data_IF_503910603340
#
_entry.id   IF_503910603340
#
_cell.length_a   1.000
_cell.length_b   1.000
_cell.length_c   1.000
_cell.angle_alpha   90.00
_cell.angle_beta   90.00
_cell.angle_gamma   90.00
#
_symmetry.space_group_name_H-M   'P 1'
#
loop_
_entity.id
_entity.type
_entity.pdbx_description
1 polymer ?
#
# COMPACT_ATOMS: atom_id res chain seq x y z
N UNK A 1 -42.45 -1.68 23.25
CA UNK A 1 -42.76 -0.67 22.39
C UNK A 1 -41.04 -0.16 22.75
N UNK A 2 -40.02 0.42 21.81
CA UNK A 2 -38.79 0.76 22.44
C UNK A 2 -39.34 2.04 22.73
N UNK A 3 -38.35 2.97 23.46
CA UNK A 3 -37.94 4.05 24.66
C UNK A 3 -37.76 4.80 23.54
N UNK A 4 -37.96 6.40 23.35
CA UNK A 4 -37.77 7.73 22.45
C UNK A 4 -35.81 7.51 22.28
N UNK A 5 -35.49 7.26 23.33
CA UNK A 5 -34.01 7.16 23.68
C UNK A 5 -33.61 6.22 22.63
N UNK A 6 -33.92 4.82 22.78
CA UNK A 6 -33.33 3.84 21.49
C UNK A 6 -33.80 4.23 19.90
N UNK A 7 -34.80 5.05 20.12
CA UNK A 7 -35.13 5.27 18.61
C UNK A 7 -34.21 6.53 18.40
N UNK A 8 -34.54 7.62 18.95
CA UNK A 8 -32.93 8.28 18.62
C UNK A 8 -31.67 8.21 18.68
N UNK A 9 -31.20 7.31 19.62
CA UNK A 9 -29.40 6.65 18.73
C UNK A 9 -30.08 5.53 17.49
N UNK A 10 -30.95 4.85 17.19
CA UNK A 10 -31.15 4.66 15.97
C UNK A 10 -30.52 5.08 14.75
N UNK A 11 -31.64 5.97 14.70
CA UNK A 11 -31.55 7.25 14.13
C UNK A 11 -29.64 7.82 13.76
N UNK A 12 -29.37 8.42 14.42
CA UNK A 12 -28.15 8.60 14.80
C UNK A 12 -27.03 7.43 14.40
N UNK A 13 -27.38 6.77 14.80
CA UNK A 13 -26.50 5.47 14.16
C UNK A 13 -26.57 5.17 12.53
N UNK A 14 -27.91 4.91 11.81
CA UNK A 14 -28.32 5.24 10.48
C UNK A 14 -27.81 6.58 9.96
N UNK A 15 -27.87 7.43 9.85
CA UNK A 15 -26.96 9.27 9.69
C UNK A 15 -25.61 8.90 9.59
N UNK A 16 -24.91 7.88 10.52
CA UNK A 16 -23.34 8.26 10.77
C UNK A 16 -23.19 7.23 9.21
N UNK A 17 -23.73 5.96 9.06
CA UNK A 17 -23.15 5.22 8.94
C UNK A 17 -23.36 5.67 6.82
N UNK A 18 -24.94 6.10 6.83
CA UNK A 18 -24.61 6.72 5.55
C UNK A 18 -23.39 8.55 5.42
N UNK A 19 -23.39 9.16 6.01
CA UNK A 19 -22.30 9.67 5.90
C UNK A 19 -21.28 9.07 5.55
N UNK A 20 -20.55 7.99 6.34
CA UNK A 20 -19.16 7.40 5.98
C UNK A 20 -19.51 6.80 5.14
N UNK A 21 -20.73 5.98 4.31
CA UNK A 21 -20.45 5.20 3.40
C UNK A 21 -20.15 6.49 1.79
N UNK A 22 -21.37 7.57 1.99
CA UNK A 22 -21.50 8.92 1.26
C UNK A 22 -19.78 9.21 0.77
N UNK A 23 -19.00 9.15 2.16
CA UNK A 23 -17.37 9.78 2.26
C UNK A 23 -16.76 8.76 1.67
N UNK A 24 -16.68 7.39 1.83
CA UNK A 24 -16.08 6.34 0.96
C UNK A 24 -16.68 6.00 -0.36
N UNK A 25 -17.37 6.60 -0.56
CA UNK A 25 -17.65 6.57 -2.37
C UNK A 25 -17.14 7.57 -2.94
N UNK A 26 -17.22 8.51 -2.51
CA UNK A 26 -16.32 9.85 -3.06
C UNK A 26 -14.91 9.24 -3.08
N UNK A 27 -14.74 8.85 -1.94
CA UNK A 27 -12.75 8.72 -1.90
C UNK A 27 -12.46 7.40 -3.17
N UNK A 28 -13.65 6.38 -3.14
CA UNK A 28 -13.74 5.47 -4.26
C UNK A 28 -13.72 6.09 -5.89
N UNK A 29 -14.36 7.52 -6.21
CA UNK A 29 -13.79 8.09 -7.38
C UNK A 29 -13.16 8.73 -7.43
N UNK A 30 -12.35 9.64 -6.31
CA UNK A 30 -11.10 10.12 -6.70
C UNK A 30 -9.90 8.58 -6.93
N UNK A 31 -10.15 7.94 -6.20
CA UNK A 31 -8.97 6.90 -6.52
C UNK A 31 -9.22 6.27 -7.89
N UNK A 32 -10.08 5.93 -8.00
CA UNK A 32 -10.62 5.50 -9.30
C UNK A 32 -9.86 6.37 -10.45
N UNK A 33 -10.15 7.88 -10.47
CA UNK A 33 -10.12 9.06 -11.42
C UNK A 33 -8.66 9.34 -11.57
N UNK A 34 -7.66 8.99 -10.18
CA UNK A 34 -5.79 8.87 -10.22
C UNK A 34 -5.81 7.81 -10.91
N UNK A 35 -5.94 6.38 -11.06
CA UNK A 35 -5.57 5.85 -11.06
C UNK A 35 -6.03 5.45 -13.01
N UNK A 36 -6.81 6.10 -13.46
CA UNK A 36 -7.16 6.19 -14.95
C UNK A 36 -6.48 7.32 -15.21
N UNK A 37 -6.47 8.72 -14.60
CA UNK A 37 -5.51 9.57 -15.30
C UNK A 37 -4.00 8.92 -15.15
N UNK A 38 -3.25 8.32 -13.72
CA UNK A 38 -1.98 7.56 -14.11
C UNK A 38 -2.05 6.54 -15.28
N UNK A 39 -3.19 5.89 -16.11
CA UNK A 39 -3.20 5.38 -17.08
C UNK A 39 -3.10 6.11 -18.68
N UNK A 40 -3.72 6.80 -18.68
CA UNK A 40 -4.35 7.60 -19.94
C UNK A 40 -3.14 8.73 -20.43
N UNK A 41 -2.51 9.17 -19.50
CA UNK A 41 -1.48 10.29 -19.94
C UNK A 41 -0.26 9.72 -19.20
N UNK A 42 0.96 9.15 -20.35
CA UNK A 42 1.99 9.22 -19.75
C UNK A 42 2.76 10.17 -19.66
N UNK A 43 2.80 11.37 -20.39
CA UNK A 43 3.78 12.00 -20.62
C UNK A 43 3.51 13.50 -19.02
N UNK A 44 2.01 12.98 -18.27
CA UNK A 44 1.32 13.78 -17.20
C UNK A 44 2.69 13.52 -16.04
N UNK A 45 3.13 12.70 -15.85
CA UNK A 45 4.40 12.28 -14.62
C UNK A 45 5.77 12.29 -15.62
N UNK A 46 6.28 13.16 -16.53
CA UNK A 46 7.14 13.43 -16.50
C UNK A 46 7.91 14.20 -15.56
N UNK A 47 7.09 15.19 -14.69
CA UNK A 47 7.63 16.06 -13.47
C UNK A 47 7.89 15.09 -12.43
N UNK A 48 7.31 13.99 -11.92
CA UNK A 48 7.60 13.35 -11.03
C UNK A 48 8.28 12.16 -11.03
N UNK A 49 9.87 12.38 -11.45
CA UNK A 49 10.90 11.94 -11.09
C UNK A 49 11.54 10.84 -10.66
N UNK A 50 10.67 9.36 -10.22
CA UNK A 50 10.72 8.71 -9.27
C UNK A 50 10.41 7.37 -9.27
N UNK A 51 9.72 6.98 -10.53
CA UNK A 51 9.37 6.02 -10.78
C UNK A 51 9.17 5.19 -11.36
N UNK A 52 9.39 3.88 -11.99
CA UNK A 52 9.48 3.12 -13.08
C UNK A 52 7.62 3.30 -13.92
N UNK A 53 7.77 3.34 -15.08
CA UNK A 53 6.54 3.35 -15.91
C UNK A 53 5.91 1.86 -16.03
N UNK A 54 6.43 0.70 -16.23
CA UNK A 54 6.34 -0.44 -15.44
C UNK A 54 5.72 -0.79 -14.37
N UNK A 55 6.35 -0.09 -13.36
CA UNK A 55 5.65 -0.48 -12.00
C UNK A 55 4.38 0.75 -11.31
N UNK A 56 4.75 1.64 -12.27
CA UNK A 56 3.61 2.69 -12.24
C UNK A 56 2.49 2.13 -12.74
N UNK A 57 2.54 1.87 -13.91
CA UNK A 57 1.45 1.06 -14.66
C UNK A 57 0.73 -0.39 -14.02
N UNK A 58 1.46 -1.03 -13.19
CA UNK A 58 0.82 -2.14 -12.20
C UNK A 58 0.47 -1.12 -10.74
N UNK A 59 0.67 -0.16 -10.15
CA UNK A 59 0.10 0.46 -9.49
C UNK A 59 -1.17 1.18 -9.77
N UNK A 60 -1.25 1.50 -10.79
CA UNK A 60 -2.12 2.18 -11.75
C UNK A 60 -3.39 1.37 -11.92
N UNK A 61 -2.94 0.21 -12.00
CA UNK A 61 -4.12 -0.79 -12.28
C UNK A 61 -4.42 -1.15 -11.06
N UNK A 62 -3.81 -1.54 -9.73
CA UNK A 62 -4.38 -1.63 -8.28
C UNK A 62 -5.18 -1.03 -7.84
N UNK A 63 -5.02 0.60 -8.42
CA UNK A 63 -5.80 1.85 -7.77
C UNK A 63 -7.10 1.85 -8.42
N UNK A 64 -6.97 1.38 -9.69
CA UNK A 64 -8.65 1.76 -10.48
C UNK A 64 -9.54 0.30 -10.11
N UNK A 65 -8.89 -1.04 -9.38
CA UNK A 65 -9.45 -1.97 -9.06
C UNK A 65 -9.86 -1.83 -7.83
N UNK A 66 -9.34 -1.31 -7.17
CA UNK A 66 -9.25 -0.88 -5.46
C UNK A 66 -10.08 0.37 -5.58
N UNK A 67 -10.30 1.06 -6.01
CA UNK A 67 -11.12 1.97 -6.25
C UNK A 67 -12.72 2.15 -7.09
N UNK A 68 -12.48 1.29 -7.97
CA UNK A 68 -13.92 0.33 -8.27
C UNK A 68 -14.51 -0.45 -7.07
N UNK A 69 -13.80 -1.40 -6.53
CA UNK A 69 -14.34 -2.20 -5.13
C UNK A 69 -15.00 -1.34 -4.28
N UNK A 70 -13.90 0.10 -3.88
CA UNK A 70 -14.78 0.80 -3.04
C UNK A 70 -16.13 1.48 -3.33
N UNK A 71 -15.91 2.10 -4.46
CA UNK A 71 -17.63 2.44 -5.21
C UNK A 71 -18.51 1.93 -4.90
N UNK A 72 -18.35 0.20 -5.78
CA UNK A 72 -19.72 -0.85 -5.15
C UNK A 72 -19.86 -0.96 -3.92
N UNK A 73 -19.13 -0.71 -2.76
CA UNK A 73 -19.12 -1.06 -1.10
C UNK A 73 -19.97 -0.14 -1.22
N UNK A 74 -19.31 1.24 -1.17
CA UNK A 74 -19.75 2.71 -0.80
C UNK A 74 -21.60 2.60 -1.04
N UNK A 75 -21.96 2.30 -2.84
CA UNK A 75 -22.61 2.71 -3.24
C UNK A 75 -23.79 1.49 -2.37
N UNK A 76 -23.51 -0.03 -2.10
CA UNK A 76 -24.26 -1.19 -1.99
C UNK A 76 -24.61 -0.71 -0.22
N UNK A 77 -23.83 0.08 0.54
CA UNK A 77 -23.75 0.46 1.65
C UNK A 77 -24.74 1.53 2.33
N UNK A 78 -24.72 2.90 0.90
CA UNK A 78 -25.64 3.72 0.82
C UNK A 78 -27.36 3.12 0.57
N UNK A 79 -27.22 2.58 -0.63
CA UNK A 79 -28.46 1.64 -0.66
C UNK A 79 -29.01 0.75 0.30
N UNK A 80 -28.35 0.31 0.78
CA UNK A 80 -28.18 -0.96 2.50
C UNK A 80 -29.34 0.22 3.17
N UNK A 81 -29.23 1.03 3.55
CA UNK A 81 -29.63 2.23 4.89
C UNK A 81 -30.77 2.72 3.98
N UNK A 82 -30.77 3.45 2.88
CA UNK A 82 -32.48 3.57 2.42
C UNK A 82 -33.68 2.75 1.99
N UNK A 83 -32.62 1.98 1.30
CA UNK A 83 -33.87 0.73 1.29
C UNK A 83 -34.83 0.15 2.57
N UNK A 84 -33.99 0.45 4.07
CA UNK A 84 -34.52 -0.15 5.13
C UNK A 84 -34.88 -2.09 4.78
N UNK A 85 -33.79 -2.42 4.45
CA UNK A 85 -34.50 -3.64 3.89
C UNK A 85 -33.24 -4.73 4.54
N UNK A 86 -34.02 -5.27 5.34
CA UNK A 86 -32.90 -6.08 6.65
C UNK A 86 -32.29 -7.32 5.78
N UNK A 87 -32.61 -7.78 5.00
CA UNK A 87 -31.91 -8.38 4.09
C UNK A 87 -30.79 -7.96 3.09
N UNK A 88 -31.05 -6.56 2.40
CA UNK A 88 -29.50 -5.87 1.47
C UNK A 88 -29.09 -5.19 2.88
N UNK A 89 -29.26 -5.62 3.76
CA UNK A 89 -28.28 -4.89 5.27
C UNK A 89 -27.58 -5.83 5.82
N UNK A 90 -28.49 -7.13 5.91
CA UNK A 90 -27.73 -8.18 6.23
C UNK A 90 -26.74 -9.07 5.55
N UNK A 91 -26.39 -8.62 4.25
CA UNK A 91 -26.09 -8.61 2.92
C UNK A 91 -24.64 -8.51 3.32
N UNK A 92 -24.86 -7.07 3.11
CA UNK A 92 -23.46 -6.14 3.73
C UNK A 92 -22.81 -6.31 4.90
N UNK A 93 -23.10 -6.67 6.17
CA UNK A 93 -22.68 -7.10 7.09
C UNK A 93 -21.90 -8.31 7.17
N UNK A 94 -22.37 -8.93 6.25
CA UNK A 94 -22.06 -10.55 6.32
C UNK A 94 -21.04 -10.63 5.29
N UNK A 95 -21.04 -9.60 4.02
CA UNK A 95 -19.88 -9.67 3.43
C UNK A 95 -18.58 -8.63 3.99
N UNK A 96 -19.02 -7.53 4.65
CA UNK A 96 -17.76 -7.16 5.66
C UNK A 96 -17.25 -7.61 6.57
N UNK A 97 -17.97 -8.69 7.19
CA UNK A 97 -17.64 -9.39 8.05
C UNK A 97 -16.77 -10.52 7.44
N UNK A 98 -16.85 -11.25 5.92
CA UNK A 98 -16.49 -12.09 5.71
C UNK A 98 -15.30 -11.20 5.23
N UNK A 99 -15.19 -10.22 4.90
CA UNK A 99 -13.98 -8.98 4.40
C UNK A 99 -12.93 -8.91 5.40
N UNK A 100 -13.18 -8.80 6.69
CA UNK A 100 -12.60 -8.54 8.25
C UNK A 100 -12.06 -9.91 8.30
N UNK A 101 -12.68 -11.36 8.09
CA UNK A 101 -12.20 -12.19 8.51
C UNK A 101 -11.40 -12.65 8.03
N UNK A 102 -11.54 -12.61 6.36
CA UNK A 102 -10.26 -12.72 5.70
C UNK A 102 -9.17 -11.99 6.00
N UNK A 103 -9.18 -10.70 5.63
CA UNK A 103 -7.88 -9.79 6.81
C UNK A 103 -7.18 -10.09 7.62
N UNK A 104 -7.90 -10.61 8.77
CA UNK A 104 -7.42 -11.15 9.91
C UNK A 104 -6.67 -12.42 9.49
N UNK A 105 -7.24 -13.59 9.11
CA UNK A 105 -6.67 -15.18 8.53
C UNK A 105 -5.60 -14.40 7.33
N UNK A 106 -5.77 -13.53 6.54
CA UNK A 106 -3.93 -13.36 5.82
C UNK A 106 -3.20 -12.80 7.24
N UNK A 107 -2.93 -11.66 7.66
CA UNK A 107 -2.51 -11.40 8.50
C UNK A 107 -1.66 -12.42 9.80
N UNK A 108 -2.46 -13.02 9.92
CA UNK A 108 -1.77 -14.10 10.89
C UNK A 108 -1.75 -14.91 9.77
N UNK A 109 -1.77 -15.55 9.04
CA UNK A 109 -0.75 -16.37 8.07
C UNK A 109 0.68 -15.68 7.31
N UNK A 110 0.50 -14.41 7.62
CA UNK A 110 1.44 -13.50 6.93
C UNK A 110 2.59 -13.39 8.05
N UNK A 111 2.20 -13.45 9.26
CA UNK A 111 2.73 -13.45 10.34
C UNK A 111 3.79 -14.64 10.90
N UNK A 112 2.80 -15.92 10.72
CA UNK A 112 2.89 -17.24 10.88
C UNK A 112 4.24 -17.86 10.14
N UNK A 113 3.92 -17.39 8.32
CA UNK A 113 4.44 -18.08 7.34
C UNK A 113 5.72 -17.42 7.19
N UNK A 114 6.24 -16.26 7.59
CA UNK A 114 7.47 -15.32 7.69
C UNK A 114 7.65 -14.11 6.56
N UNK A 115 5.88 -14.17 6.24
CA UNK A 115 5.80 -12.83 4.87
C UNK A 115 6.71 -11.67 4.96
N UNK A 116 7.39 -11.52 6.08
CA UNK A 116 8.96 -10.18 6.24
C UNK A 116 10.09 -10.91 5.40
N UNK A 117 10.36 -11.90 5.73
CA UNK A 117 11.23 -12.53 4.59
C UNK A 117 10.62 -12.98 3.20
N UNK A 118 9.77 -13.50 2.77
CA UNK A 118 9.08 -13.62 1.51
C UNK A 118 9.66 -12.04 0.74
N UNK A 119 8.85 -11.13 1.60
CA UNK A 119 8.92 -9.77 1.22
C UNK A 119 10.12 -9.12 1.11
N UNK A 120 11.27 -9.50 1.47
CA UNK A 120 12.54 -9.16 1.79
C UNK A 120 13.52 -9.20 0.45
N UNK A 121 12.96 -11.16 0.01
CA UNK A 121 13.34 -11.81 -1.07
C UNK A 121 12.64 -11.37 -2.42
N UNK A 122 11.35 -10.98 -2.21
CA UNK A 122 10.65 -10.20 -3.60
C UNK A 122 11.24 -8.93 -3.69
N UNK A 123 11.72 -7.63 -2.63
CA UNK A 123 11.98 -6.48 -2.79
C UNK A 123 13.69 -6.72 -3.09
N UNK A 124 14.50 -7.65 -2.79
CA UNK A 124 16.04 -7.72 -3.16
C UNK A 124 15.55 -8.26 -4.62
N UNK A 125 14.78 -8.60 -5.49
CA UNK A 125 14.70 -9.29 -6.76
C UNK A 125 14.33 -8.29 -7.82
N UNK A 126 13.28 -7.27 -7.13
CA UNK A 126 13.00 -6.13 -7.90
C UNK A 126 13.76 -5.42 -7.87
N UNK A 127 14.62 -4.91 -6.76
CA UNK A 127 15.71 -3.95 -6.65
C UNK A 127 16.61 -3.94 -7.60
N UNK A 128 17.20 -5.64 -7.67
CA UNK A 128 17.97 -6.38 -8.38
C UNK A 128 18.55 -5.67 -9.81
N UNK A 129 16.65 -6.40 -10.34
CA UNK A 129 16.16 -6.31 -11.61
C UNK A 129 16.70 -4.75 -12.31
N UNK A 130 15.82 -3.87 -11.26
CA UNK A 130 15.72 -1.87 -11.59
C UNK A 130 17.61 -1.96 -11.23
N UNK A 131 18.49 -2.34 -10.83
CA UNK A 131 19.96 -1.87 -11.05
C UNK A 131 20.69 -2.42 -12.32
N UNK A 132 20.20 -3.59 -12.85
CA UNK A 132 20.66 -4.31 -13.97
C UNK A 132 20.21 -3.07 -15.12
N UNK A 133 19.03 -2.66 -15.14
CA UNK A 133 18.42 -1.65 -16.27
C UNK A 133 18.65 -0.51 -15.97
N UNK A 134 19.22 -0.09 -14.30
CA UNK A 134 19.52 1.31 -14.20
C UNK A 134 20.56 1.76 -15.23
N UNK A 135 21.39 1.43 -15.88
CA UNK A 135 22.38 1.84 -16.70
C UNK A 135 22.35 2.19 -18.35
N UNK A 136 21.16 1.65 -18.72
CA UNK A 136 20.02 2.32 -19.99
C UNK A 136 18.52 2.15 -19.97
N UNK A 137 18.35 2.70 -18.74
CA UNK A 137 16.34 2.99 -18.10
C UNK A 137 17.01 4.05 -17.05
N UNK A 138 16.61 5.34 -17.36
CA UNK A 138 16.60 6.47 -16.62
C UNK A 138 15.73 6.11 -15.59
N UNK A 139 14.72 5.79 -16.01
CA UNK A 139 13.33 5.11 -14.60
C UNK A 139 13.85 4.08 -13.49
N UNK A 140 14.76 3.01 -13.70
CA UNK A 140 15.13 2.33 -13.19
C UNK A 140 15.94 3.02 -12.41
N UNK A 141 16.96 4.10 -12.54
CA UNK A 141 18.02 4.89 -12.03
C UNK A 141 17.23 5.48 -10.86
N UNK A 142 16.09 6.49 -11.14
CA UNK A 142 14.86 7.10 -10.47
C UNK A 142 14.26 6.40 -9.51
N UNK A 143 14.03 5.03 -9.86
CA UNK A 143 13.24 4.27 -8.99
C UNK A 143 14.21 3.96 -7.56
N UNK A 144 15.52 3.41 -8.14
CA UNK A 144 16.41 2.97 -7.50
C UNK A 144 17.10 4.30 -5.93
N UNK A 145 16.94 5.35 -6.71
CA UNK A 145 17.25 6.32 -5.83
C UNK A 145 16.28 6.95 -4.88
N UNK A 146 15.01 6.80 -5.09
CA UNK A 146 13.46 6.75 -4.54
C UNK A 146 13.95 6.22 -3.07
N UNK A 147 13.95 5.04 -3.44
CA UNK A 147 14.29 3.88 -2.06
C UNK A 147 15.25 4.44 -1.38
N UNK A 148 16.39 4.45 -1.85
CA UNK A 148 17.90 5.02 -1.31
C UNK A 148 17.55 6.13 -0.26
N UNK A 149 17.05 7.04 -0.58
CA UNK A 149 17.04 7.64 -0.17
C UNK A 149 15.92 7.71 0.90
N UNK A 150 14.59 7.51 0.70
CA UNK A 150 13.38 7.08 1.73
C UNK A 150 13.71 6.63 2.47
N UNK A 151 14.16 5.51 2.18
CA UNK A 151 14.57 4.27 3.28
C UNK A 151 15.88 4.16 3.72
N UNK A 152 17.09 5.49 3.48
CA UNK A 152 18.29 4.91 3.59
C UNK A 152 19.17 4.56 3.44
N UNK A 153 19.15 3.14 2.45
CA UNK A 153 19.57 2.32 2.20
C UNK A 153 20.79 2.09 0.80
N UNK A 154 21.39 1.79 0.46
CA UNK A 154 21.86 1.34 -0.93
C UNK A 154 22.34 -0.31 -1.44
N UNK A 155 21.70 -0.14 -2.54
CA UNK A 155 21.36 -1.85 -3.22
C UNK A 155 20.69 -2.35 -3.22
N UNK A 156 20.53 -3.77 -3.56
CA UNK A 156 19.27 -4.46 -3.09
C UNK A 156 19.85 -5.23 -1.51
N UNK A 157 20.54 -5.69 -1.55
CA UNK A 157 21.38 -6.41 0.09
C UNK A 157 22.25 -5.84 0.78
N UNK A 158 23.52 -4.83 -0.59
CA UNK A 158 24.24 -4.38 0.48
C UNK A 158 24.62 -3.50 -1.59
N UNK A 159 25.25 -2.31 -0.98
CA UNK A 159 26.00 -1.01 -1.62
C UNK A 159 26.81 -1.84 -2.94
N UNK A 160 27.81 -2.94 -2.43
CA UNK A 160 29.31 -3.87 -3.38
C UNK A 160 27.36 -4.43 -4.57
N UNK A 161 26.49 -4.31 -4.54
CA UNK A 161 25.55 -4.88 -5.42
C UNK A 161 25.82 -3.41 -6.93
N UNK A 162 26.62 -2.25 -6.56
CA UNK A 162 26.32 -1.66 -7.85
C UNK A 162 28.16 -2.08 -8.52
N UNK A 163 28.78 -2.66 -7.67
CA UNK A 163 29.97 -3.35 -8.20
C UNK A 163 29.96 -4.35 -8.93
N UNK A 164 29.26 -4.94 -8.66
CA UNK A 164 28.54 -6.53 -9.47
C UNK A 164 28.32 -5.97 -10.91
N UNK A 165 27.59 -5.14 -10.65
CA UNK A 165 27.17 -4.80 -12.17
C UNK A 165 27.98 -3.71 -13.16
N UNK A 166 29.35 -3.63 -11.67
CA UNK A 166 29.75 -2.10 -13.26
C UNK A 166 30.00 -1.33 -13.13
N UNK A 167 29.26 -0.68 -12.20
CA UNK A 167 28.56 0.96 -11.66
C UNK A 167 29.15 1.23 -10.39
N UNK A 168 29.12 2.57 -10.38
CA UNK A 168 29.78 3.45 -9.46
C UNK A 168 28.19 3.56 -8.42
N UNK A 169 28.73 3.43 -7.05
CA UNK A 169 27.56 4.00 -6.06
C UNK A 169 26.90 5.41 -6.27
N UNK A 170 25.93 5.60 -6.52
CA UNK A 170 25.00 6.87 -6.72
C UNK A 170 24.75 7.75 -5.62
N UNK A 171 25.18 8.91 -5.81
CA UNK A 171 25.01 9.79 -4.49
C UNK A 171 23.63 10.07 -2.96
N UNK A 172 22.51 9.30 -4.52
CA UNK A 172 21.69 8.61 -3.29
C UNK A 172 21.54 7.62 -2.03
N UNK A 173 22.82 6.93 -2.56
CA UNK A 173 23.35 5.91 -1.20
C UNK A 173 23.86 6.82 -0.38
N UNK A 174 24.20 7.55 -0.39
CA UNK A 174 25.57 8.77 0.59
C UNK A 174 24.11 9.73 1.35
N UNK A 175 24.88 9.50 2.75
CA UNK A 175 24.17 10.35 3.78
C UNK A 175 24.65 12.01 3.31
N UNK A 176 23.57 12.54 3.23
CA UNK A 176 23.46 13.97 3.07
C UNK A 176 24.44 14.84 3.53
N UNK A 177 25.65 15.28 2.98
CA UNK A 177 26.48 16.26 3.24
C UNK A 177 28.05 15.72 3.71
N UNK A 178 27.98 14.04 3.70
CA UNK A 178 29.06 13.53 3.93
C UNK A 178 29.59 12.41 3.04
N UNK A 179 30.83 11.53 2.87
CA UNK A 179 31.25 10.71 2.13
C UNK A 179 31.06 9.10 2.25
N UNK A 180 30.10 8.68 3.79
CA UNK A 180 29.53 7.94 4.50
C UNK A 180 28.15 7.40 3.07
N UNK A 181 28.27 5.93 2.98
CA UNK A 181 27.34 5.45 1.99
C UNK A 181 26.34 3.96 3.21
N UNK A 182 25.38 4.51 2.92
CA UNK A 182 24.22 3.78 3.56
C UNK A 182 24.41 2.06 3.69
N UNK A 183 25.05 1.22 4.67
CA UNK A 183 25.55 -0.46 4.41
C UNK A 183 24.49 -1.45 4.35
N UNK A 184 22.96 -0.72 4.65
CA UNK A 184 22.01 -1.53 4.67
C UNK A 184 21.26 -1.81 3.20
N UNK A 185 21.46 -3.10 2.94
CA UNK A 185 20.37 -3.22 2.00
C UNK A 185 19.17 -2.52 1.50
N UNK A 186 18.44 -2.38 0.45
CA UNK A 186 16.96 -1.69 0.35
C UNK A 186 15.66 -2.72 0.68
N UNK A 187 16.33 -4.07 0.45
CA UNK A 187 15.28 -5.08 0.35
C UNK A 187 15.30 -5.23 2.49
N UNK A 188 16.18 -5.67 3.43
CA UNK A 188 16.14 -5.65 4.76
C UNK A 188 14.85 -4.28 5.21
N UNK A 189 15.90 -3.08 4.44
CA UNK A 189 15.36 -1.88 5.11
C UNK A 189 13.70 -0.93 4.67
N UNK A 190 12.74 -1.95 3.40
CA UNK A 190 11.75 -1.71 3.47
C UNK A 190 11.20 -2.83 4.17
N UNK A 191 11.18 -4.04 4.58
CA UNK A 191 10.84 -4.92 5.99
C UNK A 191 10.83 -4.24 6.53
N UNK A 192 12.06 -3.35 7.30
CA UNK A 192 12.06 -2.94 8.61
C UNK A 192 10.85 -1.68 8.03
N UNK A 193 10.77 -1.07 7.63
CA UNK A 193 10.22 0.12 6.87
C UNK A 193 8.65 -0.15 7.22
N UNK A 194 8.42 -0.76 6.54
CA UNK A 194 7.16 -1.61 6.44
C UNK A 194 6.51 -1.82 7.90
N UNK A 195 7.53 -2.70 8.86
CA UNK A 195 7.14 -3.31 10.33
C UNK A 195 7.04 -2.25 11.10
N UNK A 196 7.90 -1.08 11.34
CA UNK A 196 7.78 -0.08 11.92
C UNK A 196 6.23 0.82 11.58
N UNK A 197 5.96 1.16 10.41
CA UNK A 197 5.08 2.16 10.54
C UNK A 197 3.70 1.41 9.85
N UNK A 198 3.86 -0.06 9.98
CA UNK A 198 2.75 -0.93 9.47
C UNK A 198 1.58 -0.81 11.18
N UNK A 199 1.93 0.31 12.38
CA UNK A 199 1.52 0.21 13.31
C UNK A 199 0.99 -0.98 14.69
N UNK A 200 -0.61 -0.95 14.21
CA UNK A 200 -0.72 -2.65 15.25
C UNK A 200 -0.02 -3.56 14.86
N UNK A 201 0.05 -3.82 13.42
CA UNK A 201 0.58 -5.10 13.10
C UNK A 201 1.96 -5.35 13.49
N UNK A 202 2.81 -4.32 13.27
CA UNK A 202 4.42 -5.07 13.31
C UNK A 202 4.36 -4.85 15.24
N UNK A 203 3.16 -3.96 15.86
CA UNK A 203 3.55 -4.51 17.19
C UNK A 203 2.48 -5.78 17.57
N UNK A 204 2.01 -6.40 16.77
CA UNK A 204 1.61 -7.41 17.33
C UNK A 204 2.03 -8.29 16.90
N UNK A 205 2.99 -8.32 15.66
CA UNK A 205 4.32 -8.98 15.16
C UNK A 205 5.35 -8.99 16.25
N UNK A 206 5.79 -8.51 17.19
CA UNK A 206 6.52 -7.72 17.64
C UNK A 206 6.27 -8.57 19.33
N UNK A 207 4.90 -8.68 19.94
CA UNK A 207 4.43 -8.90 21.16
C UNK A 207 4.48 -10.73 20.35
N UNK A 208 3.83 -11.44 19.11
CA UNK A 208 3.51 -12.62 19.19
C UNK A 208 5.06 -13.10 19.49
N UNK A 209 6.13 -12.94 18.78
CA UNK A 209 7.50 -13.27 18.64
C UNK A 209 8.20 -13.24 19.87
N UNK A 210 7.72 -12.84 20.99
CA UNK A 210 8.73 -12.39 21.77
C UNK A 210 8.36 -13.58 23.11
N UNK A 211 7.29 -14.31 23.09
CA UNK A 211 6.78 -15.45 24.07
C UNK A 211 6.92 -16.71 22.70
#
# INVERSE_FOLDING_TARGET
>A
MPSAITYKHMSFLKTVIIILNFILWLFGWTILGIGIWLRVDPKSYEPSRFIDTDNMIHASLIMIITGFVIILIGFVGLIGVITENSCLLATFFTVLTCLFVMQIAAIVLGIFHGFGERLEIFANEEILQNLQQAQYNDQSRRFLDFFQVKLRCCGAQSFNDYARYGMTIPTSCYLAGTTYVNEQGCGRALRRFLELRSGIIGLLHQLLYKF
#
